data_IF_161679844035
#
_entry.id   IF_161679844035
#
_cell.length_a   1.000
_cell.length_b   1.000
_cell.length_c   1.000
_cell.angle_alpha   90.00
_cell.angle_beta   90.00
_cell.angle_gamma   90.00
#
_symmetry.space_group_name_H-M   'P 1'
#
loop_
_entity.id
_entity.type
_entity.pdbx_description
1 polymer ?
#
# COMPACT_ATOMS: atom_id res chain seq x y z
N UNK A 1 28.88 8.36 4.28
CA UNK A 1 27.97 7.16 3.60
C UNK A 1 28.08 6.14 3.49
N UNK A 2 27.62 5.47 4.10
CA UNK A 2 27.23 3.74 4.06
C UNK A 2 27.26 3.15 3.26
N UNK A 3 28.33 2.32 2.22
CA UNK A 3 27.99 1.84 1.16
C UNK A 3 26.67 0.99 0.66
N UNK A 4 25.94 1.18 0.28
CA UNK A 4 24.71 -0.08 0.04
C UNK A 4 23.37 0.47 0.48
N UNK A 5 23.48 1.33 1.57
CA UNK A 5 21.86 1.47 1.98
C UNK A 5 21.07 2.38 0.84
N UNK A 6 21.54 3.58 0.46
CA UNK A 6 20.87 3.51 -0.93
C UNK A 6 20.03 2.76 -2.23
N UNK A 7 20.67 2.01 -2.62
CA UNK A 7 20.35 0.81 -3.17
C UNK A 7 19.26 -0.28 -2.53
N UNK A 8 19.69 -0.15 -1.52
CA UNK A 8 18.66 -1.04 -0.34
C UNK A 8 17.44 -0.72 -0.44
N UNK A 9 17.46 0.76 -0.26
CA UNK A 9 16.03 1.29 -0.31
C UNK A 9 15.08 1.46 -1.53
N UNK A 10 15.89 1.94 -2.76
CA UNK A 10 15.57 2.09 -3.62
C UNK A 10 14.56 0.22 -4.34
N UNK A 11 15.44 -0.79 -3.94
CA UNK A 11 15.20 -2.06 -3.98
C UNK A 11 13.82 -2.80 -3.18
N UNK A 12 13.69 -1.91 -1.89
CA UNK A 12 12.64 -1.71 -0.81
C UNK A 12 11.67 -1.06 -1.51
N UNK A 13 11.94 -0.34 -1.76
CA UNK A 13 10.68 0.70 -2.52
C UNK A 13 9.73 0.15 -3.60
N UNK A 14 11.16 -0.05 -4.35
CA UNK A 14 10.57 -0.99 -5.80
C UNK A 14 9.51 -2.17 -5.46
N UNK A 15 10.01 -2.68 -4.71
CA UNK A 15 9.45 -4.31 -4.38
C UNK A 15 8.17 -4.00 -3.65
N UNK A 16 7.90 -2.73 -2.63
CA UNK A 16 6.81 -2.92 -2.25
C UNK A 16 5.46 -2.10 -2.82
N UNK A 17 6.31 -1.44 -4.24
CA UNK A 17 5.09 -0.74 -4.82
C UNK A 17 4.66 -1.61 -6.35
N UNK A 18 5.72 -2.54 -6.36
CA UNK A 18 5.58 -3.46 -7.24
C UNK A 18 4.13 -4.58 -6.49
N UNK A 19 4.50 -4.49 -5.46
CA UNK A 19 3.39 -5.26 -4.53
C UNK A 19 2.18 -4.60 -4.72
N UNK A 20 2.17 -3.48 -3.84
CA UNK A 20 1.03 -2.50 -3.87
C UNK A 20 0.09 -2.87 -5.34
N UNK A 21 0.71 -2.49 -6.38
CA UNK A 21 0.39 -1.99 -7.74
C UNK A 21 -0.10 -3.85 -8.16
N UNK A 22 -0.02 -4.65 -7.66
CA UNK A 22 -0.57 -6.15 -8.03
C UNK A 22 -1.82 -6.34 -7.07
N UNK A 23 -1.46 -6.01 -5.65
CA UNK A 23 -2.60 -6.03 -4.72
C UNK A 23 -3.88 -5.53 -4.81
N UNK A 24 -3.62 -4.02 -5.59
CA UNK A 24 -4.48 -3.46 -5.01
C UNK A 24 -5.64 -3.46 -7.13
N UNK A 25 -5.16 -3.94 -7.68
CA UNK A 25 -5.27 -4.40 -8.96
C UNK A 25 -7.01 -4.58 -8.74
N UNK A 26 -7.65 -5.49 -8.15
CA UNK A 26 -9.16 -5.93 -8.18
C UNK A 26 -10.11 -4.78 -7.72
N UNK A 27 -9.45 -3.49 -7.32
CA UNK A 27 -9.81 -2.13 -6.88
C UNK A 27 -10.67 -1.40 -7.91
N UNK A 28 -9.98 -1.92 -9.49
CA UNK A 28 -9.66 -1.68 -10.52
C UNK A 28 -10.84 -2.72 -11.29
N UNK A 29 -11.78 -3.31 -10.92
CA UNK A 29 -13.26 -3.73 -10.98
C UNK A 29 -14.11 -2.88 -11.20
N UNK A 30 -14.11 -2.54 -10.00
CA UNK A 30 -15.21 -1.19 -9.86
C UNK A 30 -14.93 -0.21 -10.90
N UNK A 31 -16.47 -0.08 -11.67
CA UNK A 31 -16.45 1.16 -12.28
C UNK A 31 -16.11 2.82 -11.81
N UNK A 32 -16.37 2.69 -10.63
CA UNK A 32 -16.13 4.17 -9.86
C UNK A 32 -14.78 4.34 -9.74
N UNK A 33 -13.87 3.24 -9.10
CA UNK A 33 -12.33 3.69 -8.93
C UNK A 33 -11.36 3.99 -10.16
N UNK A 34 -12.19 3.10 -11.15
CA UNK A 34 -11.44 3.13 -12.70
C UNK A 34 -12.18 4.34 -13.15
N UNK A 35 -13.57 5.32 -12.99
CA UNK A 35 -13.70 6.37 -13.33
C UNK A 35 -12.45 7.55 -12.44
N UNK A 36 -12.27 7.40 -11.32
CA UNK A 36 -11.87 8.05 -10.61
C UNK A 36 -10.05 7.86 -10.64
N UNK A 37 -9.42 6.75 -11.30
CA UNK A 37 -8.41 6.44 -11.71
C UNK A 37 -7.87 7.16 -13.57
N UNK A 38 -9.20 7.45 -14.32
CA UNK A 38 -9.11 7.41 -15.36
C UNK A 38 -9.20 9.23 -15.27
N UNK A 39 -9.84 9.88 -14.52
CA UNK A 39 -9.94 11.30 -14.49
C UNK A 39 -8.38 12.36 -13.24
N UNK A 40 -7.81 11.58 -12.45
CA UNK A 40 -7.27 12.52 -12.07
C UNK A 40 -6.08 10.97 -11.32
N UNK A 41 -4.65 11.92 -11.21
CA UNK A 41 -4.52 12.86 -11.78
C UNK A 41 -4.04 13.55 -12.82
N UNK A 42 -3.79 12.48 -13.82
CA UNK A 42 -3.22 12.73 -15.20
C UNK A 42 -4.12 13.08 -16.05
N UNK A 43 -5.13 12.29 -15.69
CA UNK A 43 -6.55 11.91 -17.35
C UNK A 43 -5.73 10.18 -17.67
N UNK A 44 -5.19 9.75 -17.40
CA UNK A 44 -4.92 8.23 -17.47
C UNK A 44 -4.90 7.22 -16.62
N UNK A 45 -5.27 6.35 -16.80
CA UNK A 45 -5.75 5.48 -15.85
C UNK A 45 -4.21 4.62 -15.16
N UNK A 46 -3.59 4.23 -16.08
CA UNK A 46 -2.86 3.54 -15.80
C UNK A 46 -1.22 4.12 -15.22
N UNK A 47 -0.98 5.38 -15.34
CA UNK A 47 -0.22 6.51 -15.00
C UNK A 47 -1.12 7.07 -13.60
N UNK A 48 -2.25 6.92 -13.58
CA UNK A 48 -2.47 7.47 -11.93
C UNK A 48 -2.59 6.11 -10.87
N UNK A 49 -2.43 5.26 -11.56
CA UNK A 49 -2.72 3.80 -10.54
C UNK A 49 -1.29 3.46 -10.74
N UNK A 50 -0.51 3.75 -11.16
CA UNK A 50 1.12 3.79 -10.64
C UNK A 50 1.62 4.54 -10.41
N UNK A 51 1.41 5.88 -10.05
CA UNK A 51 1.45 7.23 -9.41
C UNK A 51 0.74 6.90 -7.98
N UNK A 52 -0.52 6.24 -7.64
CA UNK A 52 -1.13 5.75 -6.58
C UNK A 52 -0.27 4.72 -5.89
N UNK A 53 0.15 3.90 -6.77
CA UNK A 53 0.90 2.50 -6.04
C UNK A 53 2.01 3.31 -5.81
N UNK A 54 3.04 4.19 -6.71
CA UNK A 54 4.15 4.85 -5.95
C UNK A 54 4.03 5.46 -4.94
N UNK A 55 3.21 6.55 -4.54
CA UNK A 55 3.02 6.95 -3.67
C UNK A 55 2.26 6.39 -2.41
N UNK A 56 1.87 5.23 -2.63
CA UNK A 56 1.34 4.22 -1.13
C UNK A 56 2.61 3.35 -0.96
N UNK A 57 3.63 3.12 -1.92
CA UNK A 57 4.56 2.38 -1.35
C UNK A 57 5.80 3.85 -0.87
N UNK A 58 5.97 4.84 -1.23
CA UNK A 58 6.62 5.66 -0.84
C UNK A 58 6.39 5.91 0.68
N UNK A 59 4.71 6.44 0.87
CA UNK A 59 4.73 6.45 2.01
C UNK A 59 4.19 5.94 3.16
N UNK A 60 4.60 4.70 2.95
CA UNK A 60 4.54 3.27 3.39
C UNK A 60 6.30 3.08 3.99
N UNK A 61 7.17 3.09 3.22
CA UNK A 61 8.34 3.25 3.37
C UNK A 61 8.82 4.34 4.66
N UNK A 62 9.27 5.58 4.08
CA UNK A 62 8.92 6.70 4.95
C UNK A 62 7.77 6.23 6.21
N UNK A 63 7.14 5.58 6.30
CA UNK A 63 6.56 5.26 7.99
C UNK A 63 7.48 4.56 8.60
N UNK A 64 8.13 2.97 7.55
CA UNK A 64 9.08 2.27 8.17
C UNK A 64 9.77 2.92 9.11
N UNK A 65 10.90 3.82 7.68
CA UNK A 65 12.23 4.87 8.64
C UNK A 65 11.83 5.78 9.50
N UNK A 66 11.14 6.42 9.55
CA UNK A 66 10.78 7.29 10.43
C UNK A 66 10.85 6.84 12.08
N UNK A 67 10.17 5.21 11.74
CA UNK A 67 9.54 4.39 13.14
C UNK A 67 11.19 4.04 13.26
N UNK A 68 11.78 3.11 12.59
CA UNK A 68 13.40 2.98 12.76
C UNK A 68 14.19 4.37 13.05
N UNK A 69 14.26 5.37 12.75
CA UNK A 69 14.86 6.75 13.42
C UNK A 69 14.06 6.60 14.69
N UNK A 70 13.07 7.02 15.44
CA UNK A 70 12.84 7.34 16.12
C UNK A 70 12.83 6.62 17.15
N UNK A 71 13.42 5.57 17.27
CA UNK A 71 13.93 4.18 17.52
C UNK A 71 15.43 3.47 17.75
N UNK A 72 16.43 4.71 17.28
CA UNK A 72 17.46 5.14 17.19
C UNK A 72 18.06 3.68 16.37
N UNK A 73 17.96 3.65 15.58
CA UNK A 73 17.78 2.52 14.48
C UNK A 73 17.84 1.20 14.70
N UNK A 74 16.55 0.52 15.63
CA UNK A 74 16.94 -0.24 15.84
C UNK A 74 15.12 -0.74 15.96
N UNK A 75 14.72 -1.55 15.32
CA UNK A 75 13.30 -2.49 15.38
C UNK A 75 13.50 -3.26 16.79
N UNK A 76 12.43 -2.73 17.15
CA UNK A 76 12.23 -3.69 19.06
C UNK A 76 11.99 -4.95 18.67
N UNK A 77 11.30 -5.84 19.59
CA UNK A 77 11.82 -7.42 19.60
C UNK A 77 10.72 -7.97 18.77
N UNK A 78 9.76 -6.96 18.65
CA UNK A 78 8.17 -6.82 17.67
C UNK A 78 8.60 -6.39 16.23
N UNK A 79 9.66 -6.66 15.68
CA UNK A 79 9.29 -5.97 13.95
C UNK A 79 8.51 -6.30 13.37
N UNK A 80 7.51 -7.70 13.76
CA UNK A 80 6.56 -7.65 12.73
C UNK A 80 5.33 -7.40 12.97
N UNK A 81 5.25 -7.05 14.22
CA UNK A 81 3.73 -6.49 14.75
C UNK A 81 3.79 -4.54 14.28
N UNK A 82 5.32 -4.34 15.03
CA UNK A 82 5.55 -2.72 13.95
C UNK A 82 5.42 -2.97 12.12
N UNK A 83 5.66 -3.72 11.56
CA UNK A 83 5.96 -3.73 10.64
C UNK A 83 4.15 -3.65 10.09
N UNK A 84 3.57 -4.76 10.20
CA UNK A 84 2.11 -5.08 10.78
C UNK A 84 1.04 -4.01 10.64
N UNK A 85 1.63 -3.13 11.89
CA UNK A 85 0.43 -1.85 12.33
C UNK A 85 0.82 -0.41 10.99
N UNK A 86 2.30 -0.45 10.97
CA UNK A 86 2.13 0.74 10.00
C UNK A 86 2.00 0.22 8.74
N UNK A 87 1.63 -0.85 8.08
CA UNK A 87 1.05 -1.04 7.12
C UNK A 87 -0.51 -0.89 6.93
N UNK A 88 -0.67 -1.76 7.91
CA UNK A 88 -2.48 -1.46 7.99
C UNK A 88 -2.63 0.06 8.22
N UNK A 89 -1.98 0.51 8.87
CA UNK A 89 -1.87 1.89 9.29
C UNK A 89 -2.13 2.95 7.75
N UNK A 90 -1.17 2.58 7.09
CA UNK A 90 -0.72 3.48 6.19
C UNK A 90 -2.13 2.78 4.79
N UNK A 91 -2.36 1.85 4.99
CA UNK A 91 -3.48 1.48 4.55
C UNK A 91 -5.20 2.06 4.60
N UNK A 92 -5.20 1.85 5.67
CA UNK A 92 -6.04 2.93 6.32
C UNK A 92 -6.01 4.12 6.38
N UNK A 93 -5.16 5.06 6.16
CA UNK A 93 -5.25 6.13 5.59
C UNK A 93 -5.76 6.49 4.64
N UNK A 94 -4.73 5.62 3.26
CA UNK A 94 -5.13 6.17 2.15
C UNK A 94 -6.57 5.44 1.59
N UNK A 95 -7.26 4.60 2.38
CA UNK A 95 -9.16 4.32 2.34
C UNK A 95 -9.15 5.59 2.72
N UNK A 96 -9.13 6.29 3.81
CA UNK A 96 -9.69 7.67 4.53
C UNK A 96 -9.76 8.38 3.36
N UNK A 97 -8.43 9.16 3.32
CA UNK A 97 -7.82 10.15 1.66
C UNK A 97 -8.73 10.11 0.50
N UNK A 98 -9.02 8.35 -0.02
CA UNK A 98 -9.49 8.27 -1.24
C UNK A 98 -11.07 8.42 -0.86
N UNK A 99 -11.60 7.68 -0.03
CA UNK A 99 -13.05 7.39 0.12
C UNK A 99 -13.92 8.44 1.05
N UNK A 100 -12.96 9.29 1.57
CA UNK A 100 -13.43 10.19 2.27
C UNK A 100 -13.11 11.57 1.96
N UNK A 101 -11.37 12.22 1.95
CA UNK A 101 -11.09 13.25 1.53
C UNK A 101 -11.54 13.53 0.23
N UNK A 102 -11.34 12.78 -0.74
CA UNK A 102 -11.57 13.33 -2.05
C UNK A 102 -13.02 13.55 -2.51
N UNK A 103 -13.67 12.78 -2.21
CA UNK A 103 -15.27 13.43 -2.28
C UNK A 103 -15.57 14.42 -1.62
N UNK A 104 -15.17 14.30 0.12
CA UNK A 104 -15.33 15.75 0.52
C UNK A 104 -15.12 17.19 -0.58
N UNK A 105 -13.78 17.06 -1.03
CA UNK A 105 -13.26 18.09 -1.92
C UNK A 105 -13.84 18.31 -3.47
N UNK A 106 -14.99 17.25 -3.46
CA UNK A 106 -16.11 17.01 -5.05
C UNK A 106 -14.31 16.75 -6.29
N UNK A 107 -13.28 16.04 -5.79
CA UNK A 107 -12.66 15.25 -6.94
C UNK A 107 -13.06 13.62 -7.53
N UNK A 108 -13.85 13.56 -6.60
CA UNK A 108 -14.45 12.13 -6.78
C UNK A 108 -16.17 12.31 -6.32
N UNK A 109 -16.68 12.07 -6.90
CA UNK A 109 -17.99 10.95 -6.92
C UNK A 109 -18.39 9.12 -6.64
N UNK A 110 -18.11 8.79 -5.43
CA UNK A 110 -18.06 7.49 -4.80
C UNK A 110 -19.28 6.58 -5.63
N UNK A 111 -20.66 7.73 -5.36
CA UNK A 111 -21.41 6.53 -6.10
C UNK A 111 -21.97 7.43 -7.23
N UNK A 112 -22.85 6.70 -8.44
CA UNK A 112 -23.49 7.13 -9.54
C UNK A 112 -24.96 6.53 -9.64
N UNK A 113 -25.85 6.95 -10.31
CA UNK A 113 -26.82 5.92 -10.44
C UNK A 113 -25.93 4.46 -11.13
N UNK A 114 -27.15 3.40 -11.07
CA UNK A 114 -26.89 2.05 -11.27
C UNK A 114 -25.32 1.64 -11.37
N UNK A 115 -24.44 2.59 -10.86
CA UNK A 115 -23.09 1.50 -10.50
C UNK A 115 -22.91 0.92 -8.86
N UNK A 116 -21.95 0.51 -8.99
CA UNK A 116 -21.20 0.11 -6.99
C UNK A 116 -21.17 1.07 -6.47
N UNK A 117 -21.30 1.26 -5.44
CA UNK A 117 -20.16 2.06 -4.58
C UNK A 117 -18.77 1.84 -4.63
N UNK A 118 -18.33 2.99 -4.66
CA UNK A 118 -16.77 3.32 -4.55
C UNK A 118 -16.15 2.86 -3.70
N UNK A 119 -16.89 3.33 -2.23
CA UNK A 119 -16.06 3.21 -0.86
C UNK A 119 -16.22 1.83 -0.48
N UNK A 120 -17.41 1.27 -0.77
CA UNK A 120 -17.48 -0.30 -0.66
C UNK A 120 -16.55 -0.79 -1.31
N UNK A 121 -16.34 -0.97 -3.01
CA UNK A 121 -15.48 -1.32 -3.43
C UNK A 121 -13.70 -1.22 -2.82
N UNK A 122 -13.99 -0.08 -2.49
CA UNK A 122 -12.35 0.39 -1.89
C UNK A 122 -12.04 -0.54 -0.24
N UNK A 123 -13.33 -0.74 0.75
CA UNK A 123 -13.20 -1.42 1.66
C UNK A 123 -12.83 -2.64 1.38
N UNK A 124 -13.74 -3.58 0.74
CA UNK A 124 -13.20 -4.82 0.16
C UNK A 124 -11.65 -4.41 -0.54
N UNK A 125 -11.14 -3.54 -1.03
CA UNK A 125 -9.80 -3.71 -1.56
C UNK A 125 -9.23 -3.63 -0.56
N UNK A 126 -9.39 -2.88 0.83
CA UNK A 126 -8.51 -2.94 1.57
C UNK A 126 -8.22 -4.39 2.37
N UNK A 127 -9.34 -4.58 2.75
CA UNK A 127 -9.45 -6.08 3.45
C UNK A 127 -8.42 -7.31 2.34
N UNK A 128 -8.95 -7.04 1.21
CA UNK A 128 -8.04 -7.99 0.29
C UNK A 128 -6.77 -7.28 0.62
N UNK A 129 -6.51 -6.39 0.43
CA UNK A 129 -4.72 -6.10 0.35
C UNK A 129 -4.19 -6.20 2.30
N UNK A 130 -5.35 -6.35 3.16
CA UNK A 130 -4.58 -6.93 4.39
C UNK A 130 -4.24 -8.33 4.21
N UNK A 131 -5.57 -8.98 3.23
CA UNK A 131 -4.79 -10.70 3.34
C UNK A 131 -3.98 -10.85 2.37
N UNK A 132 -4.00 -9.74 1.49
CA UNK A 132 -2.24 -10.30 0.87
C UNK A 132 -1.14 -10.15 1.32
N UNK A 133 -1.29 -9.20 2.43
CA UNK A 133 -0.04 -8.75 2.84
C UNK A 133 0.00 -9.38 3.90
N UNK A 134 -0.79 -10.14 5.17
CA UNK A 134 -0.55 -11.03 5.87
C UNK A 134 -0.14 -12.56 4.95
N UNK A 135 -0.38 -12.71 3.72
CA UNK A 135 0.09 -14.19 3.00
C UNK A 135 1.36 -13.54 2.57
N UNK A 136 1.91 -12.52 2.07
CA UNK A 136 3.34 -11.95 1.92
C UNK A 136 4.37 -11.85 3.19
N UNK A 137 3.68 -11.58 4.59
CA UNK A 137 4.62 -12.17 5.53
C UNK A 137 4.91 -13.05 6.10
N UNK A 138 3.99 -14.29 5.64
CA UNK A 138 3.67 -15.47 6.41
C UNK A 138 4.57 -15.64 5.28
N UNK A 139 5.10 -15.76 3.65
CA UNK A 139 5.85 -16.42 2.74
C UNK A 139 7.42 -15.84 3.03
N UNK A 140 7.22 -14.96 3.47
CA UNK A 140 8.70 -14.34 3.86
C UNK A 140 8.64 -15.21 5.21
N UNK A 141 8.51 -15.64 6.03
CA UNK A 141 8.61 -16.02 7.25
C UNK A 141 9.33 -18.30 6.68
N UNK A 142 8.28 -18.46 6.19
CA UNK A 142 8.67 -19.38 5.42
C UNK A 142 9.86 -20.02 4.80
N UNK A 143 9.87 -18.62 4.02
CA UNK A 143 11.21 -18.81 3.10
C UNK A 143 12.90 -18.50 4.38
N UNK A 144 12.53 -17.57 5.00
CA UNK A 144 13.57 -17.15 6.13
C UNK A 144 13.75 -18.98 6.83
N UNK A 145 12.73 -19.73 7.12
CA UNK A 145 13.16 -20.40 7.85
C UNK A 145 13.46 -21.65 7.29
N UNK A 146 13.36 -21.81 5.84
CA UNK A 146 13.78 -22.78 4.40
C UNK A 146 15.17 -22.28 4.23
N UNK A 147 15.38 -21.45 4.52
CA UNK A 147 16.81 -21.40 3.82
C UNK A 147 18.10 -20.77 5.35
N UNK A 148 17.15 -20.05 6.69
CA UNK A 148 18.32 -20.24 7.58
C UNK A 148 18.22 -20.74 8.73
N UNK A 149 16.82 -21.65 8.92
CA UNK A 149 16.56 -22.83 9.88
C UNK A 149 17.78 -23.75 10.29
N UNK A 150 18.87 -23.55 11.06
CA UNK A 150 19.80 -24.90 11.04
C UNK A 150 19.31 -26.40 11.55
N UNK A 151 19.12 -27.01 10.26
CA UNK A 151 18.95 -28.27 10.44
C UNK A 151 19.92 -29.02 9.88
#
# INVERSE_FOLDING_TARGET
>A
MVPGIVPDMLLGLLALTAFAAVALLPVLLSSAVRRLGRRWPTGSLGVNYLVAAAAFGTTHLAGIMAAVALHGGRLEQDVFKWVAGITLGNALLWWLAVAVVLPLRGVWEPTREGEWDGRIALTVGLVSYAVATAVALLAIVVVAIAFYAPW
#
